data_IF_226718192638
#
_entry.id   IF_226718192638
#
_cell.length_a   1.000
_cell.length_b   1.000
_cell.length_c   1.000
_cell.angle_alpha   90.00
_cell.angle_beta   90.00
_cell.angle_gamma   90.00
#
_symmetry.space_group_name_H-M   'P 1'
#
loop_
_entity.id
_entity.type
_entity.pdbx_description
1 polymer ?
#
# COMPACT_ATOMS: atom_id res chain seq x y z
N UNK A 1 34.43 38.18 -26.54
CA UNK A 1 32.99 38.27 -26.53
C UNK A 1 33.42 36.97 -25.50
N UNK A 2 33.05 37.38 -24.09
CA UNK A 2 32.93 36.78 -23.32
C UNK A 2 31.14 36.52 -23.56
N UNK A 3 31.11 34.85 -23.97
CA UNK A 3 29.72 33.88 -23.84
C UNK A 3 28.94 34.36 -22.55
N UNK A 4 28.31 35.39 -22.41
CA UNK A 4 27.59 35.12 -20.97
C UNK A 4 26.58 33.95 -20.47
N UNK A 5 26.78 33.38 -19.60
CA UNK A 5 26.64 32.34 -19.42
C UNK A 5 24.63 32.45 -19.37
N UNK A 6 24.42 31.60 -20.30
CA UNK A 6 22.66 32.03 -20.09
C UNK A 6 22.40 31.14 -19.16
N UNK A 7 21.13 32.33 -18.09
CA UNK A 7 20.76 31.71 -16.88
C UNK A 7 19.86 32.26 -17.19
N UNK A 8 18.26 30.78 -16.83
CA UNK A 8 16.82 31.02 -15.95
C UNK A 8 16.08 30.81 -15.07
N UNK A 9 15.15 31.70 -14.65
CA UNK A 9 14.44 31.53 -13.44
C UNK A 9 13.43 30.19 -13.67
N UNK A 10 13.58 29.49 -13.44
CA UNK A 10 13.11 28.65 -12.86
C UNK A 10 11.80 28.60 -12.01
N UNK A 11 10.51 28.73 -11.77
CA UNK A 11 9.44 28.45 -10.89
C UNK A 11 8.57 28.18 -11.12
N UNK A 12 7.99 27.40 -10.10
CA UNK A 12 6.94 26.18 -9.44
C UNK A 12 6.14 26.98 -8.62
N UNK A 13 5.01 27.10 -8.63
CA UNK A 13 4.34 27.74 -7.92
C UNK A 13 2.94 26.98 -7.94
N UNK A 14 1.77 27.18 -6.95
CA UNK A 14 0.53 26.81 -6.66
C UNK A 14 -0.42 27.94 -5.75
N UNK A 15 -2.00 27.23 -6.03
CA UNK A 15 -2.87 28.31 -5.17
C UNK A 15 -2.39 29.30 -3.69
N UNK A 16 -1.28 28.72 -3.26
CA UNK A 16 -0.95 29.16 -1.98
C UNK A 16 0.21 29.81 -2.24
N UNK A 17 1.11 30.08 -3.32
CA UNK A 17 2.29 30.95 -3.76
C UNK A 17 3.63 30.16 -4.62
N UNK A 18 4.48 30.24 -4.38
CA UNK A 18 5.73 30.00 -4.81
C UNK A 18 6.14 28.56 -4.27
N UNK A 19 6.36 27.33 -4.51
CA UNK A 19 7.42 26.19 -4.34
C UNK A 19 8.71 25.69 -4.16
N UNK A 20 8.57 26.27 -5.53
CA UNK A 20 10.41 26.02 -6.06
C UNK A 20 10.67 27.16 -6.75
N UNK A 21 12.06 27.98 -6.43
CA UNK A 21 12.34 28.64 -7.02
C UNK A 21 14.46 29.00 -7.45
N UNK A 22 14.74 28.63 -8.51
CA UNK A 22 16.15 28.37 -8.88
C UNK A 22 16.34 29.18 -10.25
N UNK A 23 17.80 29.32 -9.86
CA UNK A 23 18.43 30.03 -11.28
C UNK A 23 19.12 28.84 -12.06
N UNK A 24 18.88 28.26 -13.01
CA UNK A 24 19.24 27.34 -14.13
C UNK A 24 20.64 27.93 -15.05
N UNK A 25 21.41 27.83 -15.00
CA UNK A 25 22.44 28.16 -15.88
C UNK A 25 22.12 26.80 -17.18
N UNK A 26 22.41 27.59 -17.96
CA UNK A 26 21.84 26.60 -19.57
C UNK A 26 23.24 26.30 -20.33
N UNK A 27 24.01 25.23 -20.14
CA UNK A 27 24.87 24.75 -20.99
C UNK A 27 24.66 24.04 -21.80
N UNK A 28 23.73 23.29 -21.82
CA UNK A 28 23.10 22.58 -23.37
C UNK A 28 21.60 21.75 -22.91
N UNK A 29 21.25 20.75 -23.78
CA UNK A 29 20.26 20.14 -23.21
C UNK A 29 20.35 19.13 -21.95
N UNK A 30 19.54 19.49 -20.98
CA UNK A 30 19.64 19.19 -19.73
C UNK A 30 18.34 18.67 -19.08
N UNK A 31 18.07 17.41 -18.54
CA UNK A 31 17.36 16.81 -18.02
C UNK A 31 17.67 17.07 -16.10
N UNK A 32 16.85 17.29 -15.46
CA UNK A 32 16.83 17.64 -14.11
C UNK A 32 15.60 16.97 -13.55
N UNK A 33 15.21 15.96 -12.28
CA UNK A 33 14.44 15.92 -11.44
C UNK A 33 14.39 16.43 -10.30
N UNK A 34 13.32 17.47 -9.80
CA UNK A 34 13.26 17.80 -8.50
C UNK A 34 12.15 17.33 -7.65
N UNK A 35 12.43 16.59 -6.68
CA UNK A 35 12.04 16.26 -5.53
C UNK A 35 10.93 17.41 -4.40
N UNK A 36 9.94 17.63 -5.04
CA UNK A 36 8.99 18.62 -3.87
C UNK A 36 8.31 17.93 -2.50
N UNK A 37 9.04 18.22 -1.75
CA UNK A 37 8.65 17.60 -0.20
C UNK A 37 7.35 18.73 0.28
N UNK A 38 6.35 18.49 -0.36
CA UNK A 38 5.42 19.23 0.41
C UNK A 38 4.19 18.22 0.87
N UNK A 39 3.51 18.76 1.55
CA UNK A 39 2.52 18.35 2.13
C UNK A 39 1.33 18.68 0.71
N UNK A 40 0.30 17.55 0.58
CA UNK A 40 -0.69 18.27 -0.34
C UNK A 40 -1.92 18.74 -0.17
N UNK A 41 -2.17 19.82 -1.28
CA UNK A 41 -3.23 20.57 -0.61
C UNK A 41 -4.78 19.76 -0.33
N UNK A 42 -5.42 20.42 0.33
CA UNK A 42 -6.58 19.99 0.95
C UNK A 42 -7.76 19.45 -0.75
N UNK A 43 -7.57 20.11 -1.47
CA UNK A 43 -8.14 20.07 -2.74
C UNK A 43 -7.53 19.84 -4.23
N UNK A 44 -8.52 19.90 -5.12
CA UNK A 44 -7.53 19.95 -6.45
C UNK A 44 -6.99 21.09 -6.57
N UNK A 45 -5.80 21.16 -6.89
CA UNK A 45 -4.64 21.79 -6.95
C UNK A 45 -3.94 22.15 -8.31
N UNK A 46 -3.53 23.66 -9.04
CA UNK A 46 -3.44 23.59 -9.75
C UNK A 46 -1.53 23.84 -9.74
N UNK A 47 -0.58 23.00 -10.19
CA UNK A 47 0.73 23.45 -10.75
C UNK A 47 1.44 24.12 -11.41
N UNK A 48 1.64 25.49 -11.58
CA UNK A 48 1.87 26.52 -12.74
C UNK A 48 3.84 26.60 -12.76
N UNK A 49 4.13 26.28 -14.34
CA UNK A 49 5.25 26.07 -14.17
C UNK A 49 5.83 27.51 -15.25
N UNK A 50 6.92 28.52 -14.58
CA UNK A 50 7.30 29.39 -15.40
C UNK A 50 8.88 29.32 -15.70
N UNK A 51 9.31 30.16 -16.73
CA UNK A 51 10.31 30.31 -17.36
C UNK A 51 10.77 31.98 -17.01
N UNK A 52 11.96 32.28 -16.33
CA UNK A 52 12.21 33.51 -16.14
C UNK A 52 10.50 34.41 -16.05
N UNK A 53 9.78 34.20 -15.29
CA UNK A 53 8.74 34.63 -14.88
C UNK A 53 7.58 34.52 -16.05
N UNK A 54 7.68 34.57 -17.27
CA UNK A 54 6.71 33.58 -17.96
C UNK A 54 5.87 32.02 -17.98
N UNK A 55 4.67 32.06 -18.18
CA UNK A 55 4.43 30.81 -17.46
C UNK A 55 4.62 30.04 -18.63
N UNK A 56 4.85 28.49 -18.91
CA UNK A 56 5.68 27.56 -20.15
C UNK A 56 4.14 26.56 -19.69
N UNK A 57 4.13 25.73 -18.75
CA UNK A 57 2.90 25.01 -18.38
C UNK A 57 2.38 24.89 -16.95
N UNK A 58 0.95 24.24 -17.16
CA UNK A 58 0.20 24.33 -16.25
C UNK A 58 -0.35 22.61 -15.81
N UNK A 59 0.21 22.11 -14.83
CA UNK A 59 -0.34 20.72 -14.30
C UNK A 59 -1.30 20.81 -13.71
N UNK A 60 -2.35 20.39 -13.41
CA UNK A 60 -3.47 20.05 -12.91
C UNK A 60 -3.35 19.21 -12.25
N UNK A 61 -3.60 18.96 -10.71
CA UNK A 61 -3.54 17.82 -9.34
C UNK A 61 -5.07 17.29 -8.99
N UNK A 62 -5.39 16.32 -9.50
CA UNK A 62 -6.66 15.96 -9.35
C UNK A 62 -6.28 15.32 -7.92
N UNK A 63 -6.23 16.43 -6.60
CA UNK A 63 -5.67 15.89 -5.13
C UNK A 63 -6.55 15.40 -4.05
N UNK A 64 -7.18 14.11 -4.07
CA UNK A 64 -7.78 13.50 -2.88
C UNK A 64 -8.04 13.98 -1.92
N UNK A 65 -9.17 14.07 -1.25
CA UNK A 65 -9.81 14.25 0.41
C UNK A 65 -8.05 13.98 0.86
N UNK A 66 -7.63 14.45 2.02
CA UNK A 66 -6.98 14.40 3.42
C UNK A 66 -7.11 12.93 4.29
N UNK A 67 -8.62 12.62 3.82
CA UNK A 67 -8.63 11.41 4.19
C UNK A 67 -8.69 10.09 3.27
N UNK A 68 -7.79 10.33 1.91
CA UNK A 68 -7.76 9.58 1.32
C UNK A 68 -6.63 8.63 1.49
N UNK A 69 -7.04 7.16 1.78
CA UNK A 69 -5.83 6.51 1.63
C UNK A 69 -4.87 5.67 0.56
N UNK A 70 -3.78 5.66 0.35
CA UNK A 70 -3.05 4.75 -0.63
C UNK A 70 -2.82 3.45 0.16
N UNK A 71 -3.75 2.53 -0.56
CA UNK A 71 -3.55 1.03 0.31
C UNK A 71 -3.17 0.23 -1.04
N UNK A 72 -2.38 -0.70 -0.40
CA UNK A 72 -1.35 -1.53 -1.42
C UNK A 72 -1.74 -3.20 -1.22
N UNK A 73 -2.06 -3.87 -2.16
CA UNK A 73 -2.45 -4.90 -2.56
C UNK A 73 -1.06 -5.52 -2.20
N UNK A 74 -0.25 -6.44 -1.86
CA UNK A 74 0.42 -7.25 -2.08
C UNK A 74 0.22 -8.80 -3.62
N UNK A 75 0.61 -8.71 -4.20
CA UNK A 75 0.44 -9.50 -5.13
C UNK A 75 1.84 -10.12 -5.42
N UNK A 76 2.47 -10.25 -4.92
CA UNK A 76 4.43 -10.56 -5.44
C UNK A 76 4.38 -12.26 -5.20
N UNK A 77 3.70 -12.93 -3.67
CA UNK A 77 3.61 -14.11 -3.52
C UNK A 77 2.53 -15.15 -3.65
N UNK A 78 2.29 -15.17 -5.10
CA UNK A 78 1.36 -16.03 -5.24
C UNK A 78 0.05 -15.90 -4.38
N UNK A 79 -0.98 -15.19 -4.24
CA UNK A 79 -1.74 -14.89 -2.97
C UNK A 79 -2.85 -15.11 -3.36
N UNK A 80 -3.79 -15.98 -2.10
CA UNK A 80 -4.97 -16.69 -2.19
C UNK A 80 -5.68 -15.39 -2.91
N UNK A 81 -6.67 -15.99 -4.09
CA UNK A 81 -7.90 -15.49 -4.79
C UNK A 81 -6.95 -14.14 -5.06
N UNK A 82 -6.16 -13.88 -5.65
CA UNK A 82 -5.25 -12.77 -6.67
C UNK A 82 -5.54 -12.31 -7.43
N UNK A 83 -6.70 -12.89 -8.26
CA UNK A 83 -7.59 -11.99 -9.46
C UNK A 83 -9.22 -11.83 -9.05
N UNK A 84 -9.37 -11.90 -7.67
CA UNK A 84 -11.00 -12.14 -7.78
C UNK A 84 -11.04 -10.72 -6.33
N UNK A 85 -10.78 -9.31 -6.91
CA UNK A 85 -10.66 -8.58 -5.70
C UNK A 85 -10.94 -6.95 -6.53
N UNK A 86 -11.77 -7.59 -7.82
CA UNK A 86 -12.24 -6.33 -8.45
C UNK A 86 -13.18 -5.20 -7.85
N UNK A 87 -13.91 -5.65 -6.90
CA UNK A 87 -14.96 -5.15 -6.56
C UNK A 87 -14.43 -4.57 -5.16
N UNK A 88 -13.30 -4.95 -4.47
CA UNK A 88 -12.54 -3.85 -3.37
C UNK A 88 -11.63 -3.08 -4.22
N UNK A 89 -11.08 -3.08 -5.09
CA UNK A 89 -10.92 -1.61 -5.86
C UNK A 89 -12.38 -1.15 -6.23
N UNK A 90 -13.06 -0.93 -6.84
CA UNK A 90 -14.71 -0.37 -7.12
C UNK A 90 -14.67 0.01 -5.79
N UNK A 91 -14.56 -0.57 -4.59
CA UNK A 91 -15.10 0.24 -3.53
C UNK A 91 -14.59 1.01 -2.75
N UNK A 92 -13.36 1.03 -3.14
CA UNK A 92 -12.09 1.49 -2.06
C UNK A 92 -12.40 2.80 -3.15
N UNK A 93 -12.51 2.73 -4.61
CA UNK A 93 -12.49 3.73 -5.28
C UNK A 93 -13.50 5.30 -4.79
N UNK A 94 -14.96 4.15 -4.78
CA UNK A 94 -15.84 5.07 -4.52
C UNK A 94 -16.08 5.69 -2.89
N UNK A 95 -15.19 5.08 -2.36
CA UNK A 95 -14.91 5.98 -1.07
C UNK A 95 -13.78 6.79 -1.45
N UNK A 96 -13.32 6.89 -2.14
CA UNK A 96 -12.18 7.88 -2.09
C UNK A 96 -11.12 7.55 -2.18
N UNK A 97 -10.21 6.12 -1.54
CA UNK A 97 -9.01 5.78 -1.71
C UNK A 97 -8.57 5.10 -3.14
N UNK A 98 -7.18 4.96 -3.03
CA UNK A 98 -6.21 4.53 -4.12
C UNK A 98 -6.16 2.73 -3.77
N UNK A 99 -6.72 2.21 -4.65
CA UNK A 99 -5.81 0.89 -4.56
C UNK A 99 -4.76 0.52 -5.24
N UNK A 100 -3.53 0.11 -4.93
CA UNK A 100 -2.36 -0.45 -5.92
C UNK A 100 -1.78 -1.45 -5.73
N UNK A 101 -1.22 -2.65 -6.94
CA UNK A 101 -1.15 -3.85 -6.65
C UNK A 101 0.34 -3.38 -6.73
N UNK A 102 1.02 -4.47 -5.81
CA UNK A 102 2.48 -4.89 -5.77
C UNK A 102 2.38 -6.23 -6.72
N UNK A 103 2.89 -6.05 -7.97
CA UNK A 103 3.32 -7.32 -8.17
C UNK A 103 4.90 -7.99 -8.46
N UNK A 104 5.65 -7.32 -7.17
CA UNK A 104 6.98 -7.57 -7.21
C UNK A 104 7.54 -7.26 -5.52
N UNK A 105 8.56 -8.20 -5.27
CA UNK A 105 8.75 -8.11 -4.00
C UNK A 105 9.41 -5.99 -3.70
N UNK A 106 8.93 -5.72 -2.50
CA UNK A 106 9.04 -4.55 -1.95
C UNK A 106 10.54 -4.40 -1.78
N UNK A 107 10.81 -2.53 -2.29
CA UNK A 107 12.10 -1.97 -1.61
C UNK A 107 12.08 -1.38 -0.84
N UNK A 108 13.16 -0.81 -0.33
CA UNK A 108 13.29 0.56 0.78
C UNK A 108 12.44 1.74 0.03
N UNK A 109 11.73 2.27 0.66
CA UNK A 109 11.02 3.75 0.24
C UNK A 109 9.62 3.43 -0.73
N UNK A 110 8.79 1.95 -0.79
CA UNK A 110 8.16 1.78 -1.71
C UNK A 110 6.36 1.88 -1.10
N UNK A 111 7.10 1.99 0.50
CA UNK A 111 5.74 1.82 1.33
C UNK A 111 5.57 3.48 2.29
N UNK A 112 6.71 4.64 1.86
CA UNK A 112 6.73 5.45 2.27
C UNK A 112 5.38 6.73 2.43
N UNK A 113 4.90 6.25 0.93
CA UNK A 113 3.56 7.08 0.64
C UNK A 113 1.94 6.12 0.63
N UNK A 114 1.91 4.78 1.22
CA UNK A 114 1.14 3.86 1.23
C UNK A 114 0.56 3.92 3.08
N UNK A 115 -0.68 4.30 2.91
CA UNK A 115 -1.01 4.30 4.60
C UNK A 115 -1.78 2.25 4.46
N UNK A 116 -2.25 1.69 4.09
CA UNK A 116 -2.64 0.89 4.22
C UNK A 116 -1.93 -0.37 3.57
N UNK A 117 -1.13 -1.43 3.70
CA UNK A 117 -0.68 -2.92 3.60
C UNK A 117 -1.55 -3.92 3.53
N UNK A 118 -2.55 -4.66 2.52
CA UNK A 118 -2.56 -5.58 2.70
C UNK A 118 -1.94 -6.76 2.06
N UNK A 119 -1.67 -7.66 2.73
CA UNK A 119 -1.19 -8.71 2.78
C UNK A 119 -1.33 -10.02 2.94
N UNK A 120 -2.21 -10.54 1.84
CA UNK A 120 -3.16 -12.17 2.07
C UNK A 120 -1.99 -13.46 2.00
N UNK A 121 -2.40 -14.08 2.67
CA UNK A 121 -1.35 -15.45 2.57
C UNK A 121 -1.30 -16.28 1.37
N UNK A 122 0.16 -16.37 0.90
CA UNK A 122 -0.15 -17.63 -0.24
C UNK A 122 -1.27 -18.19 -0.35
N UNK A 123 -1.58 -18.74 -1.83
CA UNK A 123 -2.40 -20.04 -1.89
C UNK A 123 -1.80 -21.09 -1.89
N UNK A 124 -2.13 -22.16 -2.64
CA UNK A 124 -1.40 -23.47 -3.44
C UNK A 124 -0.96 -22.99 -5.08
N UNK A 125 -1.49 -22.53 -5.05
CA UNK A 125 -1.29 -21.99 -6.75
C UNK A 125 0.10 -22.14 -6.69
N UNK A 126 1.13 -22.08 -8.40
CA UNK A 126 2.30 -21.33 -8.48
C UNK A 126 3.40 -22.57 -8.15
N UNK A 127 4.29 -22.77 -8.67
CA UNK A 127 5.67 -24.05 -9.09
C UNK A 127 6.70 -23.30 -8.11
N UNK A 128 6.51 -22.57 -7.58
CA UNK A 128 7.78 -22.14 -6.38
C UNK A 128 7.08 -21.76 -5.30
N UNK A 129 7.49 -22.37 -4.27
CA UNK A 129 7.65 -22.40 -2.98
C UNK A 129 8.36 -20.76 -2.28
N UNK A 130 9.75 -20.90 -2.91
CA UNK A 130 10.34 -19.92 -2.66
C UNK A 130 9.97 -18.18 -3.13
N UNK A 131 8.83 -18.38 -4.47
CA UNK A 131 8.76 -16.91 -4.47
C UNK A 131 7.34 -16.57 -3.39
N UNK A 132 7.04 -17.93 -2.78
CA UNK A 132 5.52 -17.55 -2.04
C UNK A 132 6.01 -17.14 -0.50
N UNK A 133 7.75 -17.18 0.01
CA UNK A 133 8.40 -16.84 1.09
C UNK A 133 8.38 -15.20 1.06
N UNK A 134 8.27 -14.78 2.12
CA UNK A 134 8.62 -13.54 2.67
C UNK A 134 9.85 -13.68 3.18
N UNK A 135 10.67 -12.51 2.47
CA UNK A 135 12.20 -12.41 2.49
C UNK A 135 12.61 -11.58 3.63
N UNK A 136 13.15 -11.93 4.40
CA UNK A 136 13.90 -11.73 5.42
C UNK A 136 13.82 -9.69 5.38
N UNK A 137 14.45 -9.41 4.44
CA UNK A 137 14.50 -8.13 4.10
C UNK A 137 13.25 -7.12 3.80
N UNK A 138 11.75 -7.95 3.22
CA UNK A 138 10.74 -7.53 3.47
C UNK A 138 10.04 -7.37 4.28
N UNK A 139 10.26 -8.58 5.35
CA UNK A 139 9.84 -8.60 6.49
C UNK A 139 10.39 -7.46 7.64
N UNK A 140 11.64 -7.20 7.21
CA UNK A 140 11.61 -5.74 7.86
C UNK A 140 11.04 -4.83 7.23
N UNK A 141 11.01 -4.72 6.01
CA UNK A 141 10.65 -2.92 5.07
C UNK A 141 9.11 -3.10 5.95
N UNK A 142 8.31 -4.28 6.09
CA UNK A 142 7.14 -3.99 6.39
C UNK A 142 7.20 -3.65 7.84
N UNK A 143 8.05 -4.62 8.68
CA UNK A 143 8.28 -3.51 10.02
C UNK A 143 7.91 -2.70 10.26
N UNK A 144 8.93 -1.84 9.52
CA UNK A 144 8.89 -0.79 9.42
C UNK A 144 8.47 0.45 9.37
N UNK A 145 7.59 -0.14 8.15
CA UNK A 145 6.16 1.07 7.35
C UNK A 145 5.05 0.76 8.82
N UNK A 146 4.82 -0.60 9.43
CA UNK A 146 4.11 -0.94 11.07
C UNK A 146 4.28 0.31 11.82
N UNK A 147 5.73 0.36 12.33
CA UNK A 147 6.43 1.32 13.38
C UNK A 147 6.20 2.56 12.67
N UNK A 148 6.17 3.13 11.69
CA UNK A 148 5.93 4.49 10.98
C UNK A 148 4.71 5.02 10.89
N UNK A 149 3.72 4.37 11.34
CA UNK A 149 2.25 4.60 11.68
C UNK A 149 1.47 3.44 10.28
N UNK A 150 2.04 3.30 9.60
CA UNK A 150 1.15 2.10 8.44
C UNK A 150 0.70 0.87 9.13
N UNK A 151 -0.66 0.88 8.38
CA UNK A 151 -1.58 -0.40 8.63
C UNK A 151 -1.27 -1.63 7.87
N UNK A 152 -1.03 -2.52 8.34
CA UNK A 152 -0.48 -4.04 8.07
C UNK A 152 -1.99 -4.77 8.21
N UNK A 153 -2.42 -5.17 7.46
CA UNK A 153 -3.59 -6.38 7.09
C UNK A 153 -3.21 -8.05 7.06
N UNK A 154 -3.37 -8.49 7.38
CA UNK A 154 -2.77 -9.80 7.08
C UNK A 154 -3.83 -10.86 6.99
N UNK A 155 -4.38 -11.13 5.83
CA UNK A 155 -5.57 -11.99 6.06
C UNK A 155 -4.89 -13.83 5.79
N UNK A 156 -5.60 -14.88 6.51
CA UNK A 156 -5.33 -15.97 5.99
C UNK A 156 -6.05 -16.49 4.79
N UNK A 157 -6.03 -17.64 4.11
CA UNK A 157 -6.59 -18.61 3.04
C UNK A 157 -6.88 -19.54 2.90
N UNK A 158 -8.00 -19.92 1.76
CA UNK A 158 -8.67 -21.21 1.91
C UNK A 158 -7.75 -22.04 1.27
N UNK A 159 -6.58 -21.98 1.02
CA UNK A 159 -5.66 -22.97 0.59
C UNK A 159 -4.44 -23.76 1.00
N UNK A 160 -4.00 -24.58 0.64
CA UNK A 160 -2.60 -25.42 1.68
C UNK A 160 -2.05 -24.09 1.42
N UNK A 161 -1.16 -24.00 2.26
CA UNK A 161 0.06 -23.55 2.35
C UNK A 161 1.61 -24.23 2.79
N UNK A 162 2.76 -24.50 2.30
CA UNK A 162 3.81 -25.40 3.15
C UNK A 162 3.86 -24.92 4.79
N UNK A 163 4.81 -25.42 5.38
CA UNK A 163 5.17 -25.34 7.02
C UNK A 163 6.58 -24.01 6.20
N UNK A 164 7.00 -24.55 5.30
CA UNK A 164 8.11 -23.32 5.45
C UNK A 164 7.80 -21.92 4.77
N UNK A 165 7.01 -21.90 4.25
CA UNK A 165 5.99 -20.47 3.83
C UNK A 165 5.60 -19.88 4.51
N UNK A 166 4.44 -20.58 5.61
CA UNK A 166 3.71 -20.26 6.74
C UNK A 166 4.79 -19.83 8.39
N UNK A 167 5.69 -20.30 7.50
CA UNK A 167 6.67 -20.05 8.85
C UNK A 167 7.62 -18.63 8.62
N UNK A 168 7.68 -18.20 7.42
CA UNK A 168 8.32 -16.95 6.80
C UNK A 168 6.98 -15.62 7.77
N UNK A 169 6.06 -15.71 7.28
CA UNK A 169 4.74 -14.78 8.23
C UNK A 169 4.78 -14.87 9.44
N UNK A 170 4.98 -16.20 9.89
CA UNK A 170 4.52 -16.26 11.72
C UNK A 170 6.11 -15.52 12.20
N UNK A 171 7.45 -15.78 11.52
CA UNK A 171 8.62 -15.01 11.95
C UNK A 171 8.03 -13.57 11.92
N UNK A 172 7.66 -13.13 10.84
CA UNK A 172 7.16 -11.28 11.14
C UNK A 172 6.04 -11.26 11.74
N UNK A 173 4.83 -12.11 12.58
CA UNK A 173 4.42 -11.75 13.38
C UNK A 173 5.07 -11.81 15.05
N UNK A 174 6.11 -12.92 14.87
CA UNK A 174 6.96 -13.28 16.08
C UNK A 174 8.33 -11.73 15.91
N UNK A 175 8.43 -11.17 15.01
CA UNK A 175 9.55 -10.31 15.06
C UNK A 175 8.99 -8.92 14.93
N UNK A 176 8.00 -8.63 15.73
CA UNK A 176 6.68 -7.68 15.70
C UNK A 176 6.24 -7.82 17.22
N UNK A 177 6.50 -8.90 17.75
CA UNK A 177 6.10 -9.33 19.31
C UNK A 177 4.54 -9.36 19.38
N UNK A 178 3.49 -10.28 18.39
CA UNK A 178 2.79 -10.69 18.53
C UNK A 178 2.76 -11.86 18.52
N UNK A 179 1.75 -12.40 19.37
CA UNK A 179 1.91 -14.01 19.76
C UNK A 179 1.01 -14.78 19.07
N UNK A 180 0.65 -14.85 17.48
CA UNK A 180 -0.31 -14.92 17.04
C UNK A 180 0.83 -15.87 15.64
N UNK A 181 0.16 -17.12 15.56
CA UNK A 181 0.44 -17.62 14.33
C UNK A 181 -0.75 -18.38 13.41
N UNK A 182 -0.41 -18.64 12.08
CA UNK A 182 -1.14 -19.40 11.07
C UNK A 182 -0.14 -20.71 10.82
N UNK A 183 -1.14 -21.85 11.48
CA UNK A 183 -1.09 -23.38 10.65
C UNK A 183 -1.26 -24.19 9.98
N UNK A 184 -2.15 -23.30 9.18
CA UNK A 184 -2.51 -23.96 8.19
C UNK A 184 -4.42 -24.00 7.77
N UNK A 185 -4.33 -24.26 6.55
CA UNK A 185 -5.97 -24.63 5.76
C UNK A 185 -7.02 -24.83 7.00
N UNK A 186 -8.55 -24.28 7.62
CA UNK A 186 -9.35 -25.22 7.79
C UNK A 186 -10.42 -25.43 7.00
N UNK A 187 -10.56 -24.69 5.87
CA UNK A 187 -11.75 -24.69 4.86
C UNK A 187 -11.13 -23.40 3.76
N UNK A 188 -11.90 -24.09 2.47
CA UNK A 188 -11.87 -23.11 1.03
C UNK A 188 -13.24 -22.79 0.78
N UNK A 189 -14.44 -23.19 1.62
CA UNK A 189 -15.29 -22.79 1.62
C UNK A 189 -15.64 -21.66 2.52
N UNK A 190 -16.45 -20.64 2.13
CA UNK A 190 -17.01 -19.07 2.48
C UNK A 190 -17.83 -19.66 4.16
N UNK A 191 -17.03 -18.87 4.74
CA UNK A 191 -18.20 -19.22 6.80
C UNK A 191 -18.08 -18.18 6.92
N UNK A 192 -18.97 -17.45 7.81
CA UNK A 192 -19.27 -16.59 8.78
C UNK A 192 -18.66 -16.52 10.40
N UNK A 193 -17.76 -15.81 10.40
CA UNK A 193 -17.38 -15.64 11.96
C UNK A 193 -17.45 -13.96 12.43
N UNK A 194 -18.34 -13.96 13.68
CA UNK A 194 -18.57 -12.84 14.35
C UNK A 194 -19.50 -12.15 13.35
N UNK A 195 -19.93 -12.23 12.72
CA UNK A 195 -20.90 -11.33 11.25
C UNK A 195 -19.70 -10.65 10.31
N UNK A 196 -18.57 -11.76 10.25
CA UNK A 196 -18.08 -11.27 8.92
C UNK A 196 -17.78 -12.45 8.07
N UNK A 197 -17.55 -11.93 6.30
CA UNK A 197 -17.52 -13.45 5.91
C UNK A 197 -16.17 -13.29 5.32
N UNK A 198 -15.94 -14.85 5.23
CA UNK A 198 -14.44 -14.95 5.00
C UNK A 198 -14.24 -16.27 3.73
N UNK A 199 -14.15 -15.52 2.64
CA UNK A 199 -13.84 -16.43 1.65
C UNK A 199 -12.17 -17.46 2.22
N UNK A 200 -12.59 -18.77 2.77
CA UNK A 200 -11.91 -19.21 3.09
C UNK A 200 -10.81 -19.09 4.71
N UNK A 201 -10.74 -20.27 5.16
CA UNK A 201 -10.39 -19.56 6.68
C UNK A 201 -8.82 -20.67 6.56
N UNK A 202 -7.57 -20.21 7.52
CA UNK A 202 -6.61 -20.70 7.83
C UNK A 202 -6.58 -20.18 9.79
N UNK A 203 -6.51 -21.38 10.19
CA UNK A 203 -5.95 -21.65 11.77
C UNK A 203 -5.70 -20.62 11.72
N UNK A 204 -5.70 -19.55 12.81
CA UNK A 204 -4.90 -18.60 13.52
C UNK A 204 -4.99 -19.17 15.08
N UNK A 205 -3.72 -19.19 15.45
CA UNK A 205 -3.50 -19.26 16.51
C UNK A 205 -3.44 -17.97 17.50
N UNK A 206 -4.00 -17.70 18.30
CA UNK A 206 -4.12 -16.52 19.02
C UNK A 206 -5.14 -15.85 18.87
N UNK A 207 -5.58 -14.37 19.40
CA UNK A 207 -7.03 -14.06 19.06
C UNK A 207 -6.31 -13.07 17.71
N UNK A 208 -7.84 -13.72 16.62
CA UNK A 208 -8.02 -12.16 15.72
C UNK A 208 -8.21 -10.86 16.09
N UNK A 209 -7.92 -10.11 15.62
CA UNK A 209 -8.21 -8.87 15.95
C UNK A 209 -7.01 -7.78 15.55
N UNK A 210 -7.04 -6.29 15.75
CA UNK A 210 -5.86 -5.27 15.79
C UNK A 210 -4.67 -5.01 17.25
N UNK A 211 -3.36 -5.20 16.34
CA UNK A 211 -2.28 -5.05 17.22
C UNK A 211 -1.56 -3.98 17.32
N UNK A 212 -1.78 -3.12 18.26
CA UNK A 212 -0.82 -2.05 18.00
C UNK A 212 0.40 -1.80 18.09
N UNK A 213 1.46 -1.23 16.85
CA UNK A 213 3.13 -1.77 17.03
C UNK A 213 2.94 -0.16 16.31
N UNK A 214 4.27 0.30 17.41
CA UNK A 214 5.11 1.20 17.22
C UNK A 214 3.58 2.48 16.89
N UNK A 215 3.91 3.55 16.16
CA UNK A 215 2.37 4.24 15.70
C UNK A 215 1.31 3.81 14.96
N UNK A 216 1.71 2.82 14.45
CA UNK A 216 0.68 1.75 13.45
C UNK A 216 -0.17 0.53 13.99
N UNK A 217 -0.49 -0.04 13.04
CA UNK A 217 -1.29 -1.10 14.07
C UNK A 217 -0.96 -2.34 12.90
N UNK A 218 -1.40 -3.73 13.59
CA UNK A 218 -1.40 -4.75 12.61
C UNK A 218 -2.43 -5.36 12.76
N UNK A 219 -3.90 -5.91 11.76
CA UNK A 219 -4.60 -6.56 11.56
C UNK A 219 -4.89 -7.59 11.01
N UNK A 220 -5.04 -8.89 11.92
CA UNK A 220 -5.15 -10.15 11.52
C UNK A 220 -6.39 -10.41 11.63
N UNK A 221 -6.45 -11.35 10.20
CA UNK A 221 -8.04 -12.03 10.06
C UNK A 221 -7.33 -13.57 9.80
N UNK A 222 -8.94 -14.01 10.01
CA UNK A 222 -8.51 -15.85 10.15
C UNK A 222 -8.77 -16.34 8.57
N UNK A 223 -9.12 -15.61 7.84
CA UNK A 223 -9.90 -15.81 6.08
C UNK A 223 -9.56 -14.50 5.37
N UNK A 224 -9.97 -14.57 4.36
CA UNK A 224 -9.77 -13.30 3.48
C UNK A 224 -11.61 -12.70 3.51
N UNK A 225 -11.74 -11.33 3.62
CA UNK A 225 -12.85 -10.60 3.88
C UNK A 225 -13.31 -10.13 2.39
N UNK A 226 -11.64 -9.63 1.74
CA UNK A 226 -12.31 -9.00 0.68
C UNK A 226 -12.45 -9.20 -0.92
N UNK A 227 -12.35 -10.79 -1.01
CA UNK A 227 -12.71 -11.49 -2.33
C UNK A 227 -13.96 -10.85 -3.19
N UNK A 228 -14.13 -11.09 -4.29
CA UNK A 228 -15.51 -10.24 -4.99
C UNK A 228 -16.27 -11.53 -3.82
N UNK A 229 -16.52 -12.66 -3.97
CA UNK A 229 -17.56 -13.77 -3.44
C UNK A 229 -18.19 -13.22 -2.07
N UNK A 230 -17.49 -12.31 -1.33
CA UNK A 230 -17.83 -12.29 0.33
C UNK A 230 -17.93 -10.52 -0.18
N UNK A 231 -17.37 -10.10 -0.38
CA UNK A 231 -16.80 -7.99 0.07
C UNK A 231 -18.31 -7.85 -0.04
N UNK A 232 -19.66 -7.76 -1.00
CA UNK A 232 -21.00 -7.31 -1.10
C UNK A 232 -21.30 -7.87 0.72
N UNK A 233 -20.71 -8.61 1.08
CA UNK A 233 -21.66 -9.03 2.49
C UNK A 233 -20.75 -7.95 4.01
N UNK A 234 -19.35 -8.16 3.33
CA UNK A 234 -18.32 -6.87 4.05
C UNK A 234 -18.63 -5.68 4.51
N UNK A 235 -19.75 -5.22 3.74
CA UNK A 235 -19.89 -3.49 3.34
C UNK A 235 -19.34 -3.02 5.05
N UNK A 236 -19.47 -3.30 5.83
CA UNK A 236 -19.83 -2.61 7.81
C UNK A 236 -17.83 -2.69 8.01
N UNK A 237 -17.50 -3.62 7.73
CA UNK A 237 -16.02 -4.42 7.63
C UNK A 237 -15.17 -3.04 7.00
N UNK A 238 -15.62 -3.01 5.91
CA UNK A 238 -15.05 -2.04 4.91
C UNK A 238 -14.36 -0.91 5.28
N UNK A 239 -16.25 0.10 6.30
CA UNK A 239 -16.42 0.86 6.14
C UNK A 239 -15.41 1.00 7.59
N UNK A 240 -15.38 -0.18 8.26
CA UNK A 240 -14.16 0.28 9.71
C UNK A 240 -13.10 0.09 9.60
N UNK A 241 -12.17 -0.69 8.45
CA UNK A 241 -10.81 -0.45 7.87
C UNK A 241 -10.26 0.33 7.42
N UNK A 242 -11.10 1.37 6.43
CA UNK A 242 -11.00 2.22 5.73
C UNK A 242 -11.21 3.61 5.74
N UNK A 243 -11.93 3.79 6.83
CA UNK A 243 -12.62 4.98 6.57
C UNK A 243 -11.72 6.28 7.91
#
# INVERSE_FOLDING_TARGET
>A
VEQGEASSLLQITNSRGEIHSEIVTLQGFESKIINLRREVEEYDGELSFFLDSILYSVLKLNIRSASSLNILLDRSHVNFASNERTKLQTSLEDMGHKLLAADRIFKAGELDTINVLLLPLPGAGGSFERLKMLMPQQALIIKEFVEDGGTLIITGTGEEISEEVLSTYNMLLEDMGIACSYEGRITEEVREIDGVFFDGLSRLVGESGRYPLGRGEVILLPGDPFTDDVIDSNGELIDLLFK
#
